data_IF_295960310781
#
_entry.id   IF_295960310781
#
_cell.length_a   1.000
_cell.length_b   1.000
_cell.length_c   1.000
_cell.angle_alpha   90.00
_cell.angle_beta   90.00
_cell.angle_gamma   90.00
#
_symmetry.space_group_name_H-M   'P 1'
#
loop_
_entity.id
_entity.type
_entity.pdbx_description
1 polymer ?
#
# COMPACT_ATOMS: atom_id res chain seq x y z
N UNK A 1 11.88 -10.72 8.38
CA UNK A 1 11.22 -10.64 9.92
C UNK A 1 9.29 -10.19 9.17
N UNK A 2 8.36 -10.20 10.39
CA UNK A 2 7.27 -10.55 9.56
C UNK A 2 6.96 -8.97 10.35
N UNK A 3 6.02 -8.42 9.65
CA UNK A 3 5.80 -7.18 10.05
C UNK A 3 4.77 -6.43 8.32
N UNK A 4 5.19 -5.23 8.71
CA UNK A 4 4.87 -4.23 7.61
C UNK A 4 6.42 -3.68 7.21
N UNK A 5 6.40 -3.55 5.48
CA UNK A 5 7.99 -3.70 5.30
C UNK A 5 7.65 -2.52 4.20
N UNK A 6 8.33 -1.43 3.74
CA UNK A 6 8.23 -0.14 2.78
C UNK A 6 9.25 -0.44 1.47
N UNK A 7 8.50 -0.51 0.77
CA UNK A 7 9.01 -0.33 -0.65
C UNK A 7 9.03 0.40 -1.97
N UNK A 8 9.74 1.13 -2.31
CA UNK A 8 9.73 2.25 -3.21
C UNK A 8 10.28 1.87 -4.52
N UNK A 9 9.24 1.78 -5.53
CA UNK A 9 10.04 1.25 -6.86
C UNK A 9 10.69 2.66 -7.34
N UNK A 10 11.49 2.53 -8.31
CA UNK A 10 12.40 3.71 -8.98
C UNK A 10 11.88 4.34 -10.38
N UNK A 11 10.72 3.34 -10.86
CA UNK A 11 9.78 3.59 -11.99
C UNK A 11 10.84 3.02 -12.99
N UNK A 12 12.02 2.39 -13.39
CA UNK A 12 12.46 1.48 -13.93
C UNK A 12 11.65 -0.20 -14.69
N UNK A 13 11.35 -0.37 -15.63
CA UNK A 13 11.21 -1.77 -16.02
C UNK A 13 12.26 -2.78 -16.38
N UNK A 14 11.69 -3.69 -16.79
CA UNK A 14 12.77 -5.08 -16.64
C UNK A 14 13.92 -4.97 -17.78
N UNK A 15 13.64 -3.92 -19.24
CA UNK A 15 14.39 -3.74 -20.21
C UNK A 15 15.61 -2.44 -19.60
N UNK A 16 15.02 -2.06 -18.66
CA UNK A 16 16.15 -0.70 -17.83
C UNK A 16 15.76 0.63 -18.55
N UNK A 17 14.42 0.31 -19.34
CA UNK A 17 13.95 1.53 -19.56
C UNK A 17 12.72 2.40 -18.67
N UNK A 18 12.68 3.76 -18.55
CA UNK A 18 12.04 4.42 -17.43
C UNK A 18 10.29 3.37 -18.16
N UNK A 19 9.40 3.41 -16.93
CA UNK A 19 8.10 2.88 -17.17
C UNK A 19 7.35 3.96 -17.77
N UNK A 20 6.17 3.54 -18.33
CA UNK A 20 5.46 4.71 -19.39
C UNK A 20 4.90 5.35 -18.20
N UNK A 21 4.05 7.04 -18.34
CA UNK A 21 3.06 6.97 -17.30
C UNK A 21 1.60 6.30 -16.87
N UNK A 22 1.38 6.04 -15.99
CA UNK A 22 0.41 5.19 -15.63
C UNK A 22 0.20 4.68 -13.94
N UNK A 23 -1.21 4.28 -14.19
CA UNK A 23 -0.79 3.17 -12.88
C UNK A 23 -0.45 2.18 -13.11
N UNK A 24 0.07 1.05 -11.89
CA UNK A 24 0.77 -0.07 -11.77
C UNK A 24 0.17 -0.95 -10.91
N UNK A 25 0.08 -2.04 -10.98
CA UNK A 25 -0.22 -2.76 -9.81
C UNK A 25 1.00 -3.73 -9.39
N UNK A 26 1.23 -3.47 -7.55
CA UNK A 26 1.83 -4.72 -7.35
C UNK A 26 1.34 -6.32 -6.60
N UNK A 27 1.92 -7.07 -6.92
CA UNK A 27 1.68 -8.41 -6.70
C UNK A 27 2.76 -8.94 -5.66
N UNK A 28 2.47 -9.62 -4.74
CA UNK A 28 3.24 -10.39 -3.55
C UNK A 28 3.43 -11.60 -3.70
N UNK A 29 4.60 -12.47 -3.95
CA UNK A 29 4.44 -13.60 -3.46
C UNK A 29 5.56 -13.96 -2.08
N UNK A 30 5.74 -14.30 -1.00
CA UNK A 30 6.29 -14.84 0.15
C UNK A 30 6.69 -16.21 0.34
N UNK A 31 7.54 -16.54 0.79
CA UNK A 31 7.97 -17.80 1.29
C UNK A 31 9.14 -17.91 2.53
N UNK A 32 8.79 -18.73 3.31
CA UNK A 32 9.51 -18.99 4.89
C UNK A 32 10.10 -20.55 4.62
N UNK A 33 10.80 -20.86 4.57
CA UNK A 33 11.86 -22.06 4.41
C UNK A 33 11.19 -23.26 3.48
N UNK A 34 11.27 -22.55 1.85
CA UNK A 34 10.37 -22.77 1.11
C UNK A 34 8.80 -23.08 1.12
N UNK A 35 7.92 -23.00 2.29
CA UNK A 35 6.58 -23.15 1.84
C UNK A 35 5.87 -21.13 1.55
N UNK A 36 5.47 -21.55 1.32
CA UNK A 36 4.30 -20.30 1.17
C UNK A 36 3.83 -19.67 2.23
N UNK A 37 3.48 -18.02 2.12
CA UNK A 37 3.50 -17.58 3.34
C UNK A 37 3.06 -16.49 2.62
N UNK A 38 1.64 -16.02 3.36
CA UNK A 38 0.46 -14.96 3.04
C UNK A 38 0.33 -14.00 3.38
N UNK A 39 1.06 -13.09 2.25
CA UNK A 39 1.05 -11.54 2.16
C UNK A 39 -0.07 -10.79 1.76
N UNK A 40 -0.10 -8.99 2.53
CA UNK A 40 -1.03 -8.18 1.99
C UNK A 40 -0.09 -7.15 1.19
N UNK A 41 -0.54 -6.64 0.14
CA UNK A 41 0.01 -5.41 -0.79
C UNK A 41 -0.59 -4.27 -0.10
N UNK A 42 0.49 -3.47 0.20
CA UNK A 42 0.26 -2.15 1.02
C UNK A 42 0.37 -0.90 -0.55
N UNK A 43 -0.54 0.21 0.19
CA UNK A 43 -0.28 1.14 -0.98
C UNK A 43 -0.25 2.68 -0.25
N UNK A 44 0.36 3.44 -0.57
CA UNK A 44 0.69 4.99 -0.02
C UNK A 44 -0.40 5.46 -0.51
N UNK A 45 -1.26 6.48 -0.01
CA UNK A 45 -1.84 7.33 -0.33
C UNK A 45 -1.89 8.89 1.11
N UNK A 46 -2.09 10.16 0.28
CA UNK A 46 -2.02 10.90 1.40
C UNK A 46 -3.46 10.74 1.76
N UNK A 47 -3.46 11.75 3.45
CA UNK A 47 -4.78 11.71 4.02
C UNK A 47 -5.16 13.15 3.56
N UNK A 48 -6.20 13.02 2.65
CA UNK A 48 -6.51 14.20 2.18
C UNK A 48 -7.83 15.09 3.05
N UNK A 49 -8.51 14.27 3.67
CA UNK A 49 -9.37 14.76 4.96
C UNK A 49 -9.84 13.51 5.94
N UNK A 50 -10.31 13.87 7.14
CA UNK A 50 -10.73 13.25 8.31
C UNK A 50 -12.14 13.78 8.05
N UNK A 51 -13.08 12.19 8.76
CA UNK A 51 -13.95 12.11 9.03
C UNK A 51 -14.40 12.00 10.15
N UNK A 52 -15.24 12.50 10.67
CA UNK A 52 -15.68 12.07 12.64
C UNK A 52 -17.01 11.88 12.22
N UNK A 53 -17.76 10.87 12.58
CA UNK A 53 -18.64 10.19 12.58
C UNK A 53 -19.09 9.53 14.14
N UNK A 54 -20.81 9.14 14.53
CA UNK A 54 -20.84 8.96 15.35
C UNK A 54 -19.94 6.95 15.86
N UNK A 55 -20.01 6.64 14.79
CA UNK A 55 -18.95 4.98 15.20
C UNK A 55 -17.36 5.41 14.76
N UNK A 56 -16.91 6.82 15.33
CA UNK A 56 -14.95 7.37 15.50
C UNK A 56 -14.59 7.49 13.83
N UNK A 57 -13.32 7.54 13.60
CA UNK A 57 -12.81 8.30 12.49
C UNK A 57 -12.31 7.59 11.96
N UNK A 58 -12.52 7.82 10.36
CA UNK A 58 -12.79 7.50 8.92
C UNK A 58 -11.86 8.37 8.13
N UNK A 59 -10.44 8.18 6.86
CA UNK A 59 -9.95 8.70 6.46
C UNK A 59 -10.41 8.88 4.84
N UNK A 60 -10.41 9.89 4.38
CA UNK A 60 -10.11 9.70 2.83
C UNK A 60 -8.75 9.80 2.54
N UNK A 61 -8.01 8.95 2.07
CA UNK A 61 -6.63 8.11 1.31
C UNK A 61 -6.75 9.07 -0.35
N UNK A 62 -6.61 9.90 -0.25
CA UNK A 62 -6.13 10.12 -2.26
C UNK A 62 -7.66 10.11 -3.36
N UNK A 63 -6.60 9.32 -4.36
CA UNK A 63 -8.61 8.31 -5.31
C UNK A 63 -8.38 6.94 -4.40
N UNK A 64 -7.38 6.61 -3.68
CA UNK A 64 -7.80 5.57 -2.60
C UNK A 64 -8.89 5.40 -2.04
N UNK A 65 -9.55 6.31 -2.11
CA UNK A 65 -11.33 6.14 -0.97
C UNK A 65 -10.96 5.91 0.87
N UNK A 66 -11.97 5.91 1.13
CA UNK A 66 -12.30 5.90 2.46
C UNK A 66 -12.14 4.93 3.30
N UNK A 67 -11.09 4.84 4.38
CA UNK A 67 -10.58 4.02 5.56
C UNK A 67 -10.34 3.96 6.57
N UNK A 68 -11.05 2.85 7.41
CA UNK A 68 -10.87 3.29 9.00
C UNK A 68 -9.21 2.92 9.35
N UNK A 69 -9.50 3.51 10.84
CA UNK A 69 -8.27 3.87 11.33
C UNK A 69 -7.26 2.49 11.25
N UNK A 70 -8.56 1.13 11.54
CA UNK A 70 -7.64 -0.23 11.38
C UNK A 70 -7.24 -0.39 10.37
N UNK A 71 -7.55 0.06 8.66
CA UNK A 71 -7.47 -0.15 7.72
C UNK A 71 -5.80 0.06 7.56
N UNK A 72 -5.38 1.01 8.58
CA UNK A 72 -4.19 2.13 8.07
C UNK A 72 -2.80 1.22 8.52
N UNK A 73 -2.05 0.95 8.04
CA UNK A 73 -0.47 -0.07 8.91
C UNK A 73 0.22 0.96 8.73
N UNK A 74 0.44 2.29 8.38
CA UNK A 74 1.97 3.23 8.94
C UNK A 74 1.00 4.90 8.55
N UNK A 75 1.93 5.85 9.40
CA UNK A 75 1.55 7.32 9.24
C UNK A 75 3.21 7.28 8.52
N UNK A 76 3.26 8.34 7.86
CA UNK A 76 4.82 8.70 7.67
C UNK A 76 5.18 10.31 7.69
#
# INVERSE_FOLDING_TARGET
>A
EAGSQNFIWDGTANDGAQAAQGAYTLELSATMEGEKVTGRTLEFGPVTSVIRGAAGTDFQVGSLGIFKYNDIKQIL
#
